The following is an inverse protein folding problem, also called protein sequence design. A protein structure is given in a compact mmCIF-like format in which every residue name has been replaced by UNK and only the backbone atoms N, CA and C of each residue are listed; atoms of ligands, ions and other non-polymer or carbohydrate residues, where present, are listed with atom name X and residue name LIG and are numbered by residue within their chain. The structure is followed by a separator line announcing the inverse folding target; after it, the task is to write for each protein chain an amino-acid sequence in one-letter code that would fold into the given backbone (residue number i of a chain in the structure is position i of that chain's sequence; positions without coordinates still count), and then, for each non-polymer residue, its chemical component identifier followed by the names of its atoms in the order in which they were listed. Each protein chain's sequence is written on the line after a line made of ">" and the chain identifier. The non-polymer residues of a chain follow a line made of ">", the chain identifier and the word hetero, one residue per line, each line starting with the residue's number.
data_IF_646154734422
#
_entry.id   IF_646154734422
#
_cell.length_a   1.000
_cell.length_b   1.000
_cell.length_c   1.000
_cell.angle_alpha   90.00
_cell.angle_beta   90.00
_cell.angle_gamma   90.00
#
_symmetry.space_group_name_H-M   'P 1'
#
loop_
_entity.id
_entity.type
_entity.pdbx_description
1 polymer ?
#
# COMPACT_ATOMS: atom_id res chain seq x y z
N UNK A 1 17.58 7.73 -5.93
CA UNK A 1 15.96 8.35 -4.91
C UNK A 1 14.86 7.71 -5.77
N UNK A 2 14.12 7.39 -5.36
CA UNK A 2 12.35 7.47 -6.16
C UNK A 2 12.50 8.68 -5.77
N UNK A 3 11.35 9.27 -6.62
CA UNK A 3 10.55 10.70 -6.85
C UNK A 3 9.81 10.60 -5.40
N UNK A 4 10.01 11.70 -4.59
CA UNK A 4 8.99 11.90 -3.27
C UNK A 4 8.20 12.51 -3.17
N UNK A 5 6.93 12.07 -3.88
CA UNK A 5 6.17 12.13 -3.98
C UNK A 5 5.41 11.84 -2.83
N UNK A 6 4.87 13.38 -2.20
CA UNK A 6 4.27 13.45 -0.79
C UNK A 6 3.06 12.99 -1.48
N UNK A 7 2.84 11.71 -0.28
CA UNK A 7 1.54 10.51 -0.29
C UNK A 7 0.08 11.45 0.35
N UNK A 8 -0.77 11.71 -0.50
CA UNK A 8 -1.85 12.24 -0.20
C UNK A 8 -2.70 11.53 0.99
N UNK A 9 -2.54 11.68 1.92
CA UNK A 9 -3.27 10.83 3.22
C UNK A 9 -4.39 10.86 2.75
N UNK A 10 -5.40 11.93 2.28
CA UNK A 10 -6.69 12.57 2.50
C UNK A 10 -7.57 11.55 1.20
N UNK A 11 -6.39 11.37 -0.28
CA UNK A 11 -6.86 10.60 -0.97
C UNK A 11 -6.30 9.14 -0.93
N UNK A 12 -6.08 8.87 -0.19
CA UNK A 12 -6.17 7.24 0.29
C UNK A 12 -7.30 7.02 0.56
N UNK A 13 -8.24 7.32 1.21
CA UNK A 13 -9.36 6.64 1.63
C UNK A 13 -10.00 5.97 0.55
N UNK A 14 -10.06 7.19 -0.38
CA UNK A 14 -10.78 6.94 -1.71
C UNK A 14 -10.51 5.80 -2.84
N UNK A 15 -9.05 5.22 -1.97
CA UNK A 15 -8.16 3.62 -3.29
C UNK A 15 -8.42 2.82 -2.32
N UNK A 16 -9.16 1.59 -3.66
CA UNK A 16 -9.77 0.42 -2.20
C UNK A 16 -8.15 -0.75 -2.90
N UNK A 17 -7.82 -1.08 -1.40
CA UNK A 17 -6.70 -1.78 -1.44
C UNK A 17 -7.03 -2.99 -2.99
N UNK A 18 -7.75 -3.33 -3.12
CA UNK A 18 -8.22 -4.76 -4.08
C UNK A 18 -8.19 -4.22 -5.59
N UNK A 19 -8.16 -2.97 -5.63
CA UNK A 19 -7.17 -2.00 -7.05
C UNK A 19 -5.93 -1.95 -7.30
N UNK A 20 -4.93 -2.18 -6.28
CA UNK A 20 -3.77 -1.83 -6.16
C UNK A 20 -2.68 -3.18 -6.57
N UNK A 21 -1.73 -2.79 -7.18
CA UNK A 21 -0.64 -3.63 -7.31
C UNK A 21 0.49 -3.67 -6.33
N UNK A 22 0.48 -4.47 -5.67
CA UNK A 22 2.26 -4.62 -5.01
C UNK A 22 3.24 -5.44 -5.38
N UNK A 23 4.53 -4.72 -5.53
CA UNK A 23 5.86 -4.82 -5.76
C UNK A 23 6.38 -4.71 -4.76
N UNK A 24 7.13 -6.15 -4.78
CA UNK A 24 8.44 -6.24 -3.72
C UNK A 24 9.65 -5.87 -4.26
N UNK A 25 10.97 -5.43 -4.27
CA UNK A 25 12.22 -4.85 -4.48
C UNK A 25 12.60 -5.79 -3.50
N UNK A 26 13.42 -7.00 -3.68
CA UNK A 26 14.66 -7.62 -2.82
C UNK A 26 15.73 -7.50 -2.85
N UNK A 27 16.21 -6.48 -4.08
CA UNK A 27 17.30 -6.19 -3.71
C UNK A 27 17.55 -4.72 -2.97
N UNK A 28 16.91 -4.30 -2.75
CA UNK A 28 16.56 -2.60 -2.09
C UNK A 28 15.69 -3.07 -0.62
N UNK A 29 15.55 -4.28 -0.29
CA UNK A 29 14.24 -4.21 0.41
C UNK A 29 13.29 -3.42 0.64
N UNK A 30 12.31 -2.82 -0.08
CA UNK A 30 11.78 -1.84 -0.65
C UNK A 30 9.89 -2.56 -0.53
N UNK A 31 9.26 -1.97 -0.41
CA UNK A 31 7.61 -2.21 -1.02
C UNK A 31 6.68 -1.48 -1.43
N UNK A 32 6.24 -1.61 -2.84
CA UNK A 32 5.81 -0.31 -3.36
C UNK A 32 4.35 -0.87 -3.35
N UNK A 33 3.26 0.09 -3.47
CA UNK A 33 1.87 0.09 -3.77
C UNK A 33 1.70 0.81 -5.19
N UNK A 34 0.99 0.47 -5.86
CA UNK A 34 0.45 1.18 -7.32
C UNK A 34 -0.70 0.76 -7.23
N UNK A 35 -1.11 2.10 -7.98
CA UNK A 35 -2.73 2.22 -8.14
C UNK A 35 -2.45 2.77 -9.65
N UNK A 36 -3.48 2.33 -10.85
CA UNK A 36 -3.16 2.61 -12.06
C UNK A 36 -2.21 2.78 -12.57
N UNK A 37 -1.07 1.89 -12.38
CA UNK A 37 0.15 2.27 -12.61
C UNK A 37 1.10 3.41 -12.04
N UNK A 38 0.45 4.06 -11.12
CA UNK A 38 1.12 4.86 -10.20
C UNK A 38 1.40 4.85 -8.92
N UNK A 39 2.85 5.12 -8.18
CA UNK A 39 3.24 4.34 -6.85
C UNK A 39 2.10 5.74 -5.99
N UNK A 40 1.64 5.08 -5.15
CA UNK A 40 1.12 5.66 -4.27
C UNK A 40 1.36 5.51 -2.57
N UNK A 41 2.09 4.72 -2.28
CA UNK A 41 2.83 3.84 -1.42
C UNK A 41 3.67 3.75 -1.16
N UNK A 42 5.19 3.85 -0.96
CA UNK A 42 6.42 3.42 -0.93
C UNK A 42 7.14 3.06 0.54
N UNK A 43 7.49 2.66 0.98
CA UNK A 43 8.52 1.87 1.84
C UNK A 43 9.55 1.62 1.68
N UNK A 44 10.61 2.57 2.18
CA UNK A 44 12.04 2.56 2.38
C UNK A 44 12.47 1.60 3.21
N UNK A 45 12.76 0.69 3.24
CA UNK A 45 13.10 -0.32 4.43
C UNK A 45 13.80 0.07 5.63
N UNK A 46 12.50 0.33 6.73
CA UNK A 46 13.04 0.72 8.07
C UNK A 46 12.43 0.12 8.80
N UNK A 47 11.18 -0.07 8.11
CA UNK A 47 9.62 -0.95 9.00
C UNK A 47 9.11 -1.62 7.90
N UNK A 48 9.62 -2.29 7.23
CA UNK A 48 9.34 -3.33 6.54
C UNK A 48 8.34 -4.29 6.23
N UNK A 49 8.08 -4.60 7.47
CA UNK A 49 7.31 -5.41 8.28
C UNK A 49 5.91 -5.25 8.47
N UNK A 50 5.81 -3.97 8.66
CA UNK A 50 4.17 -3.24 8.82
C UNK A 50 3.14 -3.50 7.30
N UNK A 51 3.83 -2.71 6.17
CA UNK A 51 2.88 -2.39 5.18
C UNK A 51 2.72 -3.59 4.46
N UNK A 52 4.05 -4.54 4.26
CA UNK A 52 4.01 -6.11 3.97
C UNK A 52 3.18 -6.63 5.19
N UNK A 53 3.19 -6.89 6.09
CA UNK A 53 2.00 -7.77 6.55
C UNK A 53 0.61 -7.15 6.58
N UNK A 54 0.26 -5.79 6.31
CA UNK A 54 -1.07 -5.59 6.70
C UNK A 54 -1.02 -5.63 4.98
N UNK A 55 -0.47 -5.26 3.77
CA UNK A 55 -0.67 -5.73 2.39
C UNK A 55 -2.00 -7.21 2.28
N UNK A 56 -0.58 -8.18 2.83
CA UNK A 56 -0.97 -9.79 3.36
C UNK A 56 -2.22 -9.80 3.69
N UNK A 57 -2.60 -9.42 5.30
CA UNK A 57 -3.88 -9.31 5.57
C UNK A 57 -4.98 -8.98 4.75
N UNK A 58 -4.78 -7.46 4.31
CA UNK A 58 -6.06 -7.07 3.42
C UNK A 58 -6.24 -8.40 2.02
N UNK A 59 -5.46 -8.95 1.50
CA UNK A 59 -5.19 -9.49 0.64
C UNK A 59 -6.16 -10.87 1.02
N UNK A 60 -6.39 -11.22 2.09
CA UNK A 60 -7.24 -12.46 2.92
C UNK A 60 -8.64 -11.76 3.22
N UNK A 61 -8.94 -10.65 3.16
CA UNK A 61 -10.32 -10.13 3.38
C UNK A 61 -10.98 -11.00 2.63
N UNK A 62 -12.01 -11.57 2.75
CA UNK A 62 -13.28 -12.27 1.95
C UNK A 62 -14.50 -10.93 0.82
N UNK A 63 -14.54 -9.80 1.95
CA UNK A 63 -14.66 -8.89 1.21
C UNK A 63 -14.21 -7.52 0.78
N UNK A 64 -13.44 -8.09 -0.13
CA UNK A 64 -12.46 -6.85 -0.58
C UNK A 64 -12.95 -5.61 -0.94
N UNK A 65 -14.65 -5.03 -1.11
CA UNK A 65 -14.82 -4.17 -1.19
C UNK A 65 -16.06 -3.46 -0.76
N UNK A 66 -15.66 -3.63 0.53
CA UNK A 66 -15.83 -3.43 1.45
C UNK A 66 -15.31 -1.72 1.71
N UNK A 67 -15.81 -0.97 2.48
CA UNK A 67 -15.21 0.58 2.09
C UNK A 67 -14.01 0.95 2.79
N UNK A 68 -14.06 0.10 3.98
CA UNK A 68 -12.79 -0.11 5.42
C UNK A 68 -11.55 -0.87 4.31
N UNK A 69 -11.60 -1.30 3.18
CA UNK A 69 -10.91 -2.17 2.72
C UNK A 69 -10.04 -1.09 1.76
N UNK A 70 -9.12 0.22 2.46
CA UNK A 70 -9.37 1.11 1.46
C UNK A 70 -7.15 1.22 2.12
N UNK A 71 -6.79 2.04 1.25
CA UNK A 71 -5.15 2.51 1.64
C UNK A 71 -4.84 3.29 2.61
N UNK A 72 -5.71 4.08 3.33
CA UNK A 72 -6.04 4.86 4.59
C UNK A 72 -5.81 3.71 5.43
N UNK A 73 -6.83 2.85 5.59
CA UNK A 73 -6.77 1.80 6.64
C UNK A 73 -6.07 0.78 6.52
N UNK A 74 -5.05 0.11 5.65
CA UNK A 74 -4.16 -0.26 5.23
C UNK A 74 -3.15 0.41 6.16
N UNK A 75 -2.67 1.70 6.52
CA UNK A 75 -1.40 2.06 7.18
C UNK A 75 -1.41 2.42 8.21
N UNK A 76 -2.65 2.45 8.63
CA UNK A 76 -3.28 2.88 10.46
C UNK A 76 -2.67 1.30 11.45
N UNK A 77 -2.98 0.17 10.66
CA UNK A 77 -2.83 -0.77 11.18
C UNK A 77 -0.96 -1.28 11.67
#
# INVERSE_FOLDING_TARGET
>A
MKPTTYINWDGLKDIPFFYCDTKEDEENKDFDIYYQGRLVLHDYNHCGHYLYTAAVLFSRIKNKTADWVNLRNLWIL
#
